data_IF_672559109728
#
_entry.id   IF_672559109728
#
_cell.length_a   1.000
_cell.length_b   1.000
_cell.length_c   1.000
_cell.angle_alpha   90.00
_cell.angle_beta   90.00
_cell.angle_gamma   90.00
#
_symmetry.space_group_name_H-M   'P 1'
#
loop_
_entity.id
_entity.type
_entity.pdbx_description
1 polymer ?
#
# COMPACT_ATOMS: atom_id res chain seq x y z
N UNK A 1 19.52 13.21 -20.19
CA UNK A 1 18.19 12.18 -19.15
C UNK A 1 17.28 12.42 -20.12
N UNK A 2 16.08 11.01 -19.79
CA UNK A 2 14.83 10.96 -20.45
C UNK A 2 13.98 10.57 -19.52
N UNK A 3 12.67 10.81 -19.45
CA UNK A 3 11.68 10.00 -18.62
C UNK A 3 10.53 9.23 -19.55
N UNK A 4 10.26 8.49 -19.34
CA UNK A 4 8.89 7.54 -20.37
C UNK A 4 7.94 7.00 -18.66
N UNK A 5 6.50 7.56 -19.34
CA UNK A 5 5.48 7.69 -18.94
C UNK A 5 5.00 5.98 -19.33
N UNK A 6 4.95 4.99 -17.93
CA UNK A 6 4.13 3.43 -17.90
C UNK A 6 2.94 3.61 -17.99
N UNK A 7 1.82 4.57 -17.98
CA UNK A 7 0.64 4.60 -17.77
C UNK A 7 -0.10 3.83 -16.57
N UNK A 8 0.90 3.29 -15.75
CA UNK A 8 0.60 2.50 -14.46
C UNK A 8 -0.06 2.90 -13.34
N UNK A 9 -0.83 3.09 -12.49
CA UNK A 9 -1.07 2.94 -11.22
C UNK A 9 -1.58 2.21 -10.40
N UNK A 10 -0.80 1.31 -9.51
CA UNK A 10 -0.55 0.54 -8.45
C UNK A 10 0.44 0.40 -7.36
N UNK A 11 -0.30 -0.25 -6.47
CA UNK A 11 1.13 -0.66 -5.31
C UNK A 11 2.40 -1.42 -5.90
N UNK A 12 3.44 -1.19 -5.87
CA UNK A 12 4.51 -2.02 -6.94
C UNK A 12 5.47 -2.64 -5.22
N UNK A 13 5.10 -3.94 -4.99
CA UNK A 13 6.07 -4.15 -4.35
C UNK A 13 7.53 -4.80 -4.46
N UNK A 14 8.58 -3.54 -4.46
CA UNK A 14 9.62 -3.88 -4.65
C UNK A 14 10.88 -5.53 -4.13
N UNK A 15 10.17 -5.60 -3.30
CA UNK A 15 11.20 -7.26 -2.65
C UNK A 15 10.21 -7.90 -2.95
N UNK A 16 8.76 -8.25 -3.33
CA UNK A 16 8.18 -9.26 -4.07
C UNK A 16 8.02 -9.81 -5.48
N UNK A 17 7.95 -10.74 -5.70
CA UNK A 17 7.24 -11.42 -7.27
C UNK A 17 8.60 -10.68 -8.08
N UNK A 18 7.44 -10.36 -9.73
CA UNK A 18 7.94 -10.55 -10.44
C UNK A 18 8.80 -8.71 -10.52
N UNK A 19 8.50 -7.80 -9.45
CA UNK A 19 9.35 -6.50 -9.08
C UNK A 19 10.77 -6.94 -8.80
N UNK A 20 11.44 -7.87 -7.74
CA UNK A 20 12.59 -8.23 -7.50
C UNK A 20 13.24 -8.66 -8.73
N UNK A 21 12.49 -9.43 -10.03
CA UNK A 21 13.97 -9.73 -10.80
C UNK A 21 13.68 -8.27 -11.71
N UNK A 22 12.72 -7.12 -11.68
CA UNK A 22 12.59 -5.98 -12.62
C UNK A 22 13.45 -4.95 -12.04
N UNK A 23 14.02 -5.04 -10.58
CA UNK A 23 14.89 -4.34 -9.83
C UNK A 23 16.27 -4.98 -10.57
N UNK A 24 16.16 -6.12 -10.37
CA UNK A 24 17.62 -6.61 -10.68
C UNK A 24 17.54 -6.17 -12.51
N UNK A 25 17.35 -6.56 -13.25
CA UNK A 25 17.20 -5.91 -14.23
C UNK A 25 17.69 -4.29 -14.65
N UNK A 26 16.44 -3.57 -13.53
CA UNK A 26 17.04 -2.40 -13.64
C UNK A 26 18.42 -1.73 -13.46
N UNK A 27 19.16 -2.23 -11.62
CA UNK A 27 20.43 -2.66 -11.28
C UNK A 27 21.48 -3.00 -12.48
N UNK A 28 21.27 -4.13 -13.40
CA UNK A 28 22.32 -4.40 -14.75
C UNK A 28 22.17 -3.41 -15.60
N UNK A 29 20.83 -3.20 -16.16
CA UNK A 29 21.79 -1.30 -16.86
C UNK A 29 22.07 -0.64 -16.49
N UNK A 30 21.97 -0.32 -15.25
CA UNK A 30 22.85 0.86 -14.74
C UNK A 30 24.21 0.48 -15.14
N UNK A 31 24.63 -1.01 -15.48
CA UNK A 31 25.80 -1.32 -15.62
C UNK A 31 26.25 -1.00 -17.15
N UNK A 32 25.77 -0.60 -18.33
CA UNK A 32 25.11 -1.08 -19.42
C UNK A 32 26.50 0.39 -19.72
N UNK A 33 27.64 0.61 -20.74
CA UNK A 33 28.24 1.20 -20.70
C UNK A 33 27.51 2.70 -21.17
N UNK A 34 27.91 3.73 -20.79
CA UNK A 34 27.14 5.18 -20.51
C UNK A 34 25.71 5.71 -20.29
N UNK A 35 25.22 4.66 -19.40
CA UNK A 35 24.30 4.50 -18.32
C UNK A 35 24.56 4.82 -17.28
N UNK A 36 24.31 5.84 -16.67
CA UNK A 36 24.52 7.00 -15.31
C UNK A 36 23.63 6.48 -14.13
N UNK A 37 22.36 6.07 -14.39
CA UNK A 37 21.35 5.33 -13.47
C UNK A 37 20.38 5.02 -14.07
N UNK A 38 19.62 4.47 -13.44
CA UNK A 38 18.00 3.51 -14.09
C UNK A 38 17.20 4.21 -12.28
N UNK A 39 15.82 4.73 -12.69
CA UNK A 39 15.44 4.96 -11.50
C UNK A 39 13.71 4.93 -12.22
N UNK A 40 13.08 3.92 -10.86
CA UNK A 40 11.78 3.88 -11.25
C UNK A 40 11.01 4.70 -10.43
N UNK A 41 10.22 5.55 -10.77
CA UNK A 41 9.37 6.31 -9.53
C UNK A 41 7.53 5.79 -9.72
N UNK A 42 7.59 5.24 -8.65
CA UNK A 42 6.30 4.75 -8.89
C UNK A 42 4.79 5.37 -8.30
N UNK A 43 4.88 6.61 -8.34
CA UNK A 43 3.43 7.72 -8.22
C UNK A 43 3.47 7.73 -6.62
N UNK A 44 2.40 8.07 -6.41
CA UNK A 44 1.52 8.12 -5.14
C UNK A 44 -0.22 7.60 -5.73
N UNK A 45 -0.72 6.73 -5.34
CA UNK A 45 -1.76 5.99 -6.41
C UNK A 45 -3.13 6.59 -5.23
N UNK A 46 -2.95 7.38 -4.94
CA UNK A 46 -3.84 8.14 -4.30
C UNK A 46 -4.56 9.90 -4.64
N UNK A 47 -2.91 9.91 -5.36
CA UNK A 47 -2.59 11.56 -5.48
C UNK A 47 -3.71 11.65 -6.74
N UNK A 48 -4.45 12.76 -6.80
CA UNK A 48 -5.01 13.54 -8.09
C UNK A 48 -4.14 14.37 -8.77
N UNK A 49 -3.00 14.50 -9.37
CA UNK A 49 -2.81 15.11 -9.54
C UNK A 49 -2.70 14.61 -11.24
N UNK A 50 -2.37 15.37 -12.72
CA UNK A 50 -1.85 14.93 -13.95
C UNK A 50 -0.85 14.43 -14.17
N UNK A 51 -0.11 14.45 -12.88
CA UNK A 51 1.59 13.56 -12.89
C UNK A 51 1.24 12.31 -12.16
N UNK A 52 -0.09 12.01 -11.73
CA UNK A 52 0.01 10.58 -10.99
C UNK A 52 0.22 9.26 -12.16
N UNK A 53 0.78 8.40 -11.42
CA UNK A 53 1.47 7.26 -12.00
C UNK A 53 2.76 6.85 -11.85
N UNK A 54 2.83 5.30 -12.77
CA UNK A 54 4.73 5.26 -12.97
C UNK A 54 5.32 5.33 -13.79
N UNK A 55 6.63 6.06 -13.61
CA UNK A 55 7.45 6.81 -14.71
C UNK A 55 9.25 6.17 -14.61
N UNK A 56 9.20 5.78 -15.72
CA UNK A 56 10.64 5.17 -15.81
C UNK A 56 11.94 6.32 -16.13
N UNK A 57 12.42 6.79 -15.26
CA UNK A 57 13.86 7.96 -15.37
C UNK A 57 14.77 7.52 -15.68
N UNK A 58 15.92 7.51 -16.89
CA UNK A 58 16.65 7.09 -17.00
C UNK A 58 17.95 8.26 -17.54
N UNK A 59 19.01 8.39 -16.31
CA UNK A 59 20.32 9.30 -17.15
C UNK A 59 21.50 8.87 -17.73
N UNK A 60 21.68 9.01 -18.38
CA UNK A 60 23.44 8.53 -19.65
C UNK A 60 24.26 10.06 -19.59
N UNK A 61 25.45 9.28 -19.71
CA UNK A 61 26.67 10.61 -19.81
C UNK A 61 26.59 11.20 -21.34
N UNK A 62 26.41 12.57 -21.70
CA UNK A 62 25.63 13.17 -22.97
C UNK A 62 25.40 12.59 -23.79
N UNK A 63 24.57 11.86 -23.92
CA UNK A 63 23.40 11.31 -24.92
C UNK A 63 22.27 10.83 -24.49
N UNK A 64 21.56 11.64 -25.10
CA UNK A 64 19.93 11.47 -24.31
C UNK A 64 18.48 10.77 -25.90
N UNK A 65 19.68 9.96 -26.89
CA UNK A 65 18.74 9.42 -27.21
C UNK A 65 19.04 7.82 -26.92
N UNK A 66 20.26 7.45 -26.63
CA UNK A 66 20.59 6.47 -25.76
C UNK A 66 19.60 6.56 -24.04
N UNK A 67 19.25 7.51 -23.91
CA UNK A 67 18.63 7.31 -22.56
C UNK A 67 17.41 7.36 -22.81
N UNK A 68 16.10 7.87 -24.01
CA UNK A 68 15.27 7.52 -24.18
C UNK A 68 14.77 6.31 -24.91
N UNK A 69 16.14 5.50 -25.50
CA UNK A 69 15.97 4.55 -25.95
C UNK A 69 15.63 3.62 -24.85
N UNK A 70 16.54 3.42 -23.94
CA UNK A 70 16.48 2.88 -22.30
C UNK A 70 15.51 3.06 -21.58
N UNK A 71 15.03 4.30 -21.41
CA UNK A 71 13.74 4.67 -20.33
C UNK A 71 12.72 3.93 -21.27
N UNK A 72 12.19 3.64 -22.39
CA UNK A 72 11.16 3.53 -23.38
C UNK A 72 11.21 1.87 -23.04
N UNK A 73 12.42 1.14 -23.54
CA UNK A 73 12.77 -0.62 -23.19
C UNK A 73 12.19 -0.76 -21.95
N UNK A 74 12.79 -0.38 -21.06
CA UNK A 74 12.28 -0.49 -19.77
C UNK A 74 11.00 -0.21 -19.16
N UNK A 75 10.55 0.96 -19.59
CA UNK A 75 9.46 1.12 -19.46
C UNK A 75 7.99 0.39 -19.94
N UNK A 76 8.59 -0.29 -20.92
CA UNK A 76 7.15 -0.92 -22.31
C UNK A 76 7.47 -2.24 -21.22
N UNK A 77 8.83 -3.08 -20.82
CA UNK A 77 9.16 -4.07 -20.19
C UNK A 77 8.14 -4.21 -18.58
N UNK A 78 8.35 -2.63 -18.39
CA UNK A 78 7.57 -3.24 -16.78
C UNK A 78 6.20 -3.21 -17.00
N UNK A 79 5.29 -2.22 -17.89
CA UNK A 79 4.03 -2.04 -18.54
C UNK A 79 3.51 -4.12 -18.80
N UNK A 80 4.48 -4.46 -19.63
CA UNK A 80 4.09 -5.91 -19.81
C UNK A 80 3.99 -7.09 -18.60
N UNK A 81 4.68 -6.59 -17.72
CA UNK A 81 4.25 -7.17 -16.09
C UNK A 81 3.58 -7.22 -15.28
N UNK A 82 2.13 -5.81 -15.79
CA UNK A 82 1.34 -5.17 -14.87
C UNK A 82 0.88 -6.52 -14.17
N UNK A 83 -0.26 -7.35 -15.18
CA UNK A 83 -0.82 -7.95 -14.41
C UNK A 83 -0.36 -8.97 -13.54
N UNK A 84 0.72 -9.26 -13.26
CA UNK A 84 2.00 -9.87 -11.81
C UNK A 84 2.56 -9.19 -11.09
N UNK A 85 1.74 -7.87 -11.70
CA UNK A 85 2.41 -6.79 -10.31
C UNK A 85 1.17 -6.17 -9.37
N UNK A 86 0.06 -7.12 -9.58
CA UNK A 86 -1.06 -6.87 -8.92
C UNK A 86 -0.89 -7.29 -7.34
N UNK A 87 -0.87 -6.38 -5.91
CA UNK A 87 -0.94 -7.21 -5.19
C UNK A 87 -2.45 -8.18 -4.17
N UNK A 88 -2.23 -9.08 -4.35
CA UNK A 88 -3.13 -9.97 -3.67
C UNK A 88 -3.46 -10.08 -2.24
N UNK A 89 -4.56 -9.22 -1.46
CA UNK A 89 -4.52 -9.24 -0.39
C UNK A 89 -5.83 -9.72 0.02
N UNK A 90 -5.90 -10.53 1.81
CA UNK A 90 -7.19 -11.29 1.72
C UNK A 90 -7.96 -10.01 1.74
N UNK A 91 -9.51 -9.89 1.57
CA UNK A 91 -10.41 -9.87 2.14
C UNK A 91 -10.49 -9.80 3.71
N UNK A 92 -11.26 -8.54 4.45
CA UNK A 92 -11.23 -8.34 5.96
C UNK A 92 -11.42 -9.99 6.52
N UNK A 93 -12.67 -10.68 5.96
CA UNK A 93 -13.04 -12.06 6.59
C UNK A 93 -11.83 -12.75 6.58
N UNK A 94 -11.39 -13.27 5.31
CA UNK A 94 -10.24 -13.91 5.25
C UNK A 94 -8.87 -13.93 5.60
N UNK A 95 -8.57 -12.38 6.00
CA UNK A 95 -7.61 -11.82 7.52
C UNK A 95 -7.86 -12.07 8.50
N UNK A 96 -8.64 -12.20 8.93
CA UNK A 96 -9.35 -12.36 9.80
C UNK A 96 -9.13 -14.14 10.62
N UNK A 97 -9.89 -14.93 9.61
CA UNK A 97 -9.75 -16.51 9.84
C UNK A 97 -8.56 -16.33 9.85
N UNK A 98 -7.44 -16.14 8.82
CA UNK A 98 -6.29 -16.15 9.06
C UNK A 98 -5.07 -15.87 10.34
N UNK A 99 -5.70 -15.12 11.32
CA UNK A 99 -5.20 -14.54 12.38
C UNK A 99 -5.63 -15.30 13.65
N UNK A 100 -6.89 -15.75 13.20
CA UNK A 100 -7.03 -17.09 14.13
C UNK A 100 -6.95 -18.41 14.21
N UNK A 101 -6.41 -18.87 13.00
CA UNK A 101 -5.79 -19.94 12.88
C UNK A 101 -4.35 -19.79 13.30
N UNK A 102 -3.69 -18.77 13.21
CA UNK A 102 -2.38 -18.95 13.94
C UNK A 102 -1.86 -19.26 15.32
N UNK A 103 -1.50 -20.54 15.23
CA UNK A 103 -1.24 -21.04 16.78
C UNK A 103 0.39 -20.43 17.32
N UNK A 104 1.08 -19.43 16.79
CA UNK A 104 2.40 -18.97 17.46
C UNK A 104 2.34 -17.35 17.70
N UNK A 105 2.92 -16.86 18.72
CA UNK A 105 3.03 -15.04 18.65
C UNK A 105 1.79 -14.31 18.72
N UNK A 106 2.05 -12.76 19.13
CA UNK A 106 0.94 -12.02 18.60
C UNK A 106 0.80 -12.00 17.07
N UNK A 107 -0.40 -11.87 16.62
CA UNK A 107 -1.07 -11.65 15.64
C UNK A 107 -1.25 -10.37 15.19
N UNK A 108 -0.55 -9.43 14.27
CA UNK A 108 -0.87 -7.98 13.91
C UNK A 108 -1.88 -8.03 12.30
N UNK A 109 -2.77 -7.12 12.86
CA UNK A 109 -4.00 -6.79 11.98
C UNK A 109 -3.35 -5.65 11.16
N UNK A 110 -2.83 -5.13 10.10
CA UNK A 110 -2.39 -4.23 9.20
C UNK A 110 -3.75 -3.82 8.07
N UNK A 111 -4.65 -2.77 8.79
CA UNK A 111 -5.37 -2.16 8.24
C UNK A 111 -5.16 -1.27 6.94
N UNK A 112 -4.87 -1.94 5.76
CA UNK A 112 -4.15 -0.99 4.40
C UNK A 112 -4.86 -0.31 3.80
N UNK A 113 -6.23 -0.18 3.64
CA UNK A 113 -7.24 0.59 3.34
C UNK A 113 -7.68 1.97 3.82
N UNK A 114 -6.90 1.90 5.40
CA UNK A 114 -6.91 3.28 6.53
C UNK A 114 -5.52 3.68 6.79
N UNK A 115 -4.69 3.45 6.36
CA UNK A 115 -3.61 3.37 6.61
C UNK A 115 -2.62 4.83 7.05
N UNK A 116 -2.81 5.82 7.90
CA UNK A 116 -2.28 7.31 8.10
C UNK A 116 -1.11 7.47 7.35
N UNK A 117 0.21 6.46 7.50
CA UNK A 117 1.16 6.34 6.55
C UNK A 117 0.90 6.51 5.21
N UNK A 118 -0.13 6.55 4.33
CA UNK A 118 -0.77 6.28 3.01
C UNK A 118 -1.38 7.88 3.31
N UNK A 119 -1.83 8.77 3.98
CA UNK A 119 -2.36 9.65 3.87
C UNK A 119 -3.98 9.41 4.44
N UNK A 120 -4.62 8.42 4.58
CA UNK A 120 -5.90 8.56 5.26
C UNK A 120 -5.98 8.62 6.66
N UNK A 121 -7.08 9.08 7.01
CA UNK A 121 -7.85 9.45 8.18
C UNK A 121 -7.42 8.49 9.85
N UNK A 122 -7.65 7.35 9.64
CA UNK A 122 -6.97 6.56 10.66
C UNK A 122 -7.88 6.38 11.12
N UNK A 123 -9.27 6.20 11.42
CA UNK A 123 -10.88 6.43 12.34
C UNK A 123 -11.65 5.68 11.63
N UNK A 124 -11.26 4.48 10.49
CA UNK A 124 -12.22 3.64 10.15
C UNK A 124 -11.99 2.12 11.23
N UNK A 125 -13.41 1.68 11.32
CA UNK A 125 -14.05 1.01 12.41
C UNK A 125 -14.27 -0.37 11.76
N UNK A 126 -13.91 -0.47 10.50
CA UNK A 126 -14.78 -1.85 10.01
C UNK A 126 -13.75 -3.10 10.60
N UNK A 127 -13.05 -3.39 11.32
CA UNK A 127 -11.72 -4.03 11.84
C UNK A 127 -12.77 -4.64 12.88
N UNK A 128 -13.01 -3.43 13.73
CA UNK A 128 -13.43 -3.80 15.02
C UNK A 128 -14.97 -4.27 14.61
N UNK A 129 -15.51 -3.74 13.79
CA UNK A 129 -17.24 -4.41 13.83
C UNK A 129 -17.21 -5.75 13.29
N UNK A 130 -16.23 -5.86 12.57
CA UNK A 130 -15.77 -7.52 11.82
C UNK A 130 -15.85 -8.44 13.38
N UNK A 131 -14.55 -8.03 14.07
CA UNK A 131 -14.42 -8.76 15.59
C UNK A 131 -15.27 -8.62 16.43
N UNK A 132 -16.25 -7.86 16.58
CA UNK A 132 -17.37 -7.77 17.29
C UNK A 132 -18.57 -9.08 17.06
N UNK A 133 -18.66 -9.03 15.38
CA UNK A 133 -19.68 -9.69 14.44
C UNK A 133 -18.98 -11.33 14.76
N UNK A 134 -17.67 -11.57 14.89
CA UNK A 134 -17.53 -12.68 15.52
C UNK A 134 -17.41 -13.30 16.52
N UNK A 135 -17.91 -12.40 17.46
CA UNK A 135 -17.87 -12.97 19.20
C UNK A 135 -16.28 -13.21 19.22
N UNK A 136 -15.41 -11.97 18.63
CA UNK A 136 -14.13 -12.09 19.35
C UNK A 136 -13.74 -11.21 21.13
N UNK A 137 -13.20 -11.40 21.82
CA UNK A 137 -13.14 -11.19 22.87
C UNK A 137 -12.05 -10.92 23.43
N UNK A 138 -11.56 -10.04 24.33
CA UNK A 138 -10.43 -9.31 24.78
C UNK A 138 -9.27 -9.98 25.41
N UNK A 139 -9.60 -11.63 25.74
CA UNK A 139 -8.98 -12.07 25.92
C UNK A 139 -7.72 -12.54 24.61
N UNK A 140 -8.55 -12.56 23.65
CA UNK A 140 -8.12 -13.03 22.02
C UNK A 140 -7.57 -12.52 21.58
N UNK A 141 -7.86 -11.13 21.43
CA UNK A 141 -7.42 -9.55 20.78
C UNK A 141 -6.97 -8.38 22.15
N UNK A 142 -5.49 -8.17 22.12
CA UNK A 142 -5.19 -7.15 22.87
C UNK A 142 -4.90 -6.06 21.84
N UNK A 143 -5.88 -5.27 21.61
CA UNK A 143 -5.78 -4.31 20.82
C UNK A 143 -4.72 -3.09 21.44
N UNK A 144 -3.83 -2.99 20.39
CA UNK A 144 -2.75 -2.22 20.42
C UNK A 144 -2.67 -1.10 19.58
N UNK A 145 -3.36 0.30 19.51
CA UNK A 145 -3.29 1.04 18.32
C UNK A 145 -1.79 1.49 18.31
N UNK A 146 -1.41 1.02 17.24
CA UNK A 146 -0.08 1.42 16.30
C UNK A 146 -0.49 2.84 15.99
N UNK A 147 -1.07 3.41 16.59
CA UNK A 147 -0.73 5.16 16.49
C UNK A 147 0.42 5.47 16.40
N UNK A 148 1.06 6.22 15.26
CA UNK A 148 2.09 7.08 15.18
C UNK A 148 1.79 7.99 16.05
N UNK A 149 2.71 8.42 16.48
CA UNK A 149 3.08 9.22 18.03
C UNK A 149 2.00 10.83 17.22
N UNK A 150 1.12 11.40 17.48
CA UNK A 150 0.28 12.59 17.85
C UNK A 150 -0.37 12.33 18.95
N UNK A 151 -0.28 13.13 19.97
CA UNK A 151 -0.35 13.03 21.62
C UNK A 151 -2.09 12.24 21.80
N UNK A 152 -1.92 11.42 22.07
CA UNK A 152 -2.90 10.91 23.27
C UNK A 152 -2.21 10.05 24.60
N UNK A 153 -3.12 10.20 25.21
CA UNK A 153 -2.64 9.86 26.81
C UNK A 153 -3.04 7.74 26.33
N UNK A 154 -2.17 7.06 27.22
CA UNK A 154 -2.57 5.85 27.08
C UNK A 154 -3.51 5.27 27.71
N UNK A 155 -4.85 4.97 26.86
CA UNK A 155 -5.53 4.60 27.52
C UNK A 155 -5.52 3.45 28.64
N UNK A 156 -5.60 3.27 29.66
CA UNK A 156 -5.62 2.48 30.62
C UNK A 156 -7.05 1.55 30.62
N UNK A 157 -6.99 0.56 29.90
CA UNK A 157 -8.12 0.10 30.32
C UNK A 157 -8.09 -1.13 31.50
N UNK A 158 -8.56 -0.26 32.50
CA UNK A 158 -9.27 -1.41 34.00
C UNK A 158 -10.65 -1.88 33.48
N UNK A 159 -10.13 -2.78 33.37
CA UNK A 159 -11.40 -3.94 33.58
C UNK A 159 -13.13 -3.82 34.32
N UNK A 160 -13.44 -2.78 33.12
CA UNK A 160 -14.94 -3.11 33.27
C UNK A 160 -15.51 -2.62 32.01
N UNK A 161 -16.51 -3.76 31.57
CA UNK A 161 -17.29 -3.66 30.43
C UNK A 161 -18.20 -2.19 30.44
N UNK A 162 -17.36 -1.22 29.64
CA UNK A 162 -17.97 -0.03 29.06
C UNK A 162 -18.56 -0.49 27.95
N UNK A 163 -20.09 -0.50 27.92
CA UNK A 163 -21.30 -0.06 27.21
C UNK A 163 -21.24 0.98 26.33
N UNK A 164 -20.24 1.64 25.60
CA UNK A 164 -20.97 2.61 24.97
C UNK A 164 -21.72 2.44 23.16
N UNK A 165 -22.79 2.82 23.33
CA UNK A 165 -23.68 2.78 21.82
C UNK A 165 -22.69 3.34 21.11
N UNK A 166 -22.10 2.60 20.24
CA UNK A 166 -22.06 3.28 18.62
C UNK A 166 -23.03 3.94 18.03
N UNK A 167 -23.25 5.44 18.07
CA UNK A 167 -24.25 6.03 17.65
C UNK A 167 -23.91 6.05 15.81
N UNK A 168 -24.31 4.66 15.30
CA UNK A 168 -24.35 4.73 14.06
C UNK A 168 -24.96 6.01 13.23
N UNK A 169 -24.36 7.06 12.55
CA UNK A 169 -24.62 8.12 11.87
C UNK A 169 -25.31 7.61 10.83
N UNK A 170 -26.20 7.42 10.37
CA UNK A 170 -27.34 7.62 9.38
C UNK A 170 -26.49 8.61 8.37
N UNK A 171 -26.18 8.37 7.13
CA UNK A 171 -25.98 8.87 6.17
C UNK A 171 -27.57 9.45 5.50
N UNK A 172 -28.32 10.55 5.51
CA UNK A 172 -29.66 10.75 5.55
C UNK A 172 -28.85 10.95 3.61
N UNK A 173 -29.51 9.91 2.91
CA UNK A 173 -29.91 10.21 1.63
C UNK A 173 -31.22 11.09 1.32
N UNK A 174 -30.91 12.52 1.02
CA UNK A 174 -31.45 13.17 0.81
C UNK A 174 -31.79 13.36 -0.58
N UNK A 175 -32.91 12.70 -0.99
CA UNK A 175 -34.00 12.83 -1.90
C UNK A 175 -33.41 13.24 -3.66
N UNK A 176 -33.83 12.97 -4.79
CA UNK A 176 -33.77 13.14 -5.58
C UNK A 176 -34.87 14.33 -5.67
N UNK A 177 -34.70 15.49 -6.42
CA UNK A 177 -35.65 16.76 -7.33
C UNK A 177 -34.89 17.34 -8.23
#
# INVERSE_FOLDING_TARGET
MALFDCRMVSLFLAKKGAMVDFVATMKATETEPGILSVSLGHGFPWADLPETGARMLVVADRDTALARETAGRLGRAFFDLRDQLVPNYPDLQGGLDRARAATSGPVVLADMADNPGAGAPGDAVYVLRELLAQNVTNDECRFRPLLGSYGGAPMRARGRRCRHPVAARRQDRARLG
#
